data_IF_991399297793
#
_entry.id   IF_991399297793
#
_cell.length_a   1.000
_cell.length_b   1.000
_cell.length_c   1.000
_cell.angle_alpha   90.00
_cell.angle_beta   90.00
_cell.angle_gamma   90.00
#
_symmetry.space_group_name_H-M   'P 1'
#
loop_
_entity.id
_entity.type
_entity.pdbx_description
1 polymer ?
#
# COMPACT_ATOMS: atom_id res chain seq x y z
N UNK A 1 -19.44 2.36 32.07
CA UNK A 1 -19.26 3.03 30.37
C UNK A 1 -18.80 2.50 30.13
N UNK A 2 -17.44 1.19 30.69
CA UNK A 2 -16.71 0.53 30.19
C UNK A 2 -17.33 -1.07 29.26
N UNK A 3 -18.60 -1.17 29.83
CA UNK A 3 -19.22 -2.70 29.46
C UNK A 3 -19.63 -2.38 28.25
N UNK A 4 -20.49 -0.72 28.19
CA UNK A 4 -21.90 -0.69 27.20
C UNK A 4 -20.44 -0.84 25.93
N UNK A 5 -19.60 0.18 25.89
CA UNK A 5 -18.82 -0.49 24.94
C UNK A 5 -18.22 -1.36 24.22
N UNK A 6 -17.81 -2.71 25.04
CA UNK A 6 -17.31 -3.43 24.93
C UNK A 6 -18.83 -4.74 23.87
N UNK A 7 -19.77 -4.31 24.81
CA UNK A 7 -21.15 -4.54 23.60
C UNK A 7 -21.34 -4.34 22.89
N UNK A 8 -21.13 -2.58 22.53
CA UNK A 8 -21.29 -2.17 21.27
C UNK A 8 -20.38 -2.50 20.41
N UNK A 9 -18.77 -3.08 20.37
CA UNK A 9 -18.16 -3.65 19.62
C UNK A 9 -18.60 -5.15 19.29
N UNK A 10 -18.96 -6.01 20.15
CA UNK A 10 -19.20 -7.24 20.06
C UNK A 10 -20.23 -7.29 18.87
N UNK A 11 -21.90 -6.52 19.23
CA UNK A 11 -22.60 -6.13 18.47
C UNK A 11 -22.37 -5.59 16.65
N UNK A 12 -21.59 -4.85 16.89
CA UNK A 12 -20.67 -4.37 15.59
C UNK A 12 -19.90 -5.21 15.22
N UNK A 13 -19.52 -6.17 15.31
CA UNK A 13 -18.55 -6.95 14.90
C UNK A 13 -19.23 -8.02 14.55
N UNK A 14 -20.76 -8.60 15.56
CA UNK A 14 -21.13 -9.38 14.77
C UNK A 14 -22.21 -9.05 13.35
N UNK A 15 -22.61 -8.26 13.77
CA UNK A 15 -23.41 -7.57 12.28
C UNK A 15 -22.63 -7.40 11.29
N UNK A 16 -21.22 -7.20 10.97
CA UNK A 16 -20.88 -7.24 9.85
C UNK A 16 -20.08 -8.77 9.40
N UNK A 17 -19.98 -9.74 10.77
CA UNK A 17 -19.79 -11.03 10.34
C UNK A 17 -20.99 -11.82 9.65
N UNK A 18 -21.91 -11.69 9.79
CA UNK A 18 -23.37 -11.83 9.50
C UNK A 18 -23.23 -11.34 8.29
N UNK A 19 -23.50 -10.35 7.36
CA UNK A 19 -23.32 -9.70 6.27
C UNK A 19 -22.25 -10.20 5.89
N UNK A 20 -20.76 -10.52 6.10
CA UNK A 20 -19.60 -11.19 5.27
C UNK A 20 -20.50 -12.74 4.96
N UNK A 21 -21.03 -13.52 5.94
CA UNK A 21 -21.36 -14.89 5.81
C UNK A 21 -22.18 -15.08 4.86
N UNK A 22 -23.09 -13.92 4.92
CA UNK A 22 -24.30 -13.55 3.62
C UNK A 22 -23.60 -13.50 1.91
N UNK A 23 -22.58 -12.45 2.26
CA UNK A 23 -22.31 -12.00 0.94
C UNK A 23 -21.28 -13.38 0.21
N UNK A 24 -20.55 -13.87 1.18
CA UNK A 24 -19.61 -14.94 0.70
C UNK A 24 -20.36 -15.83 -0.01
N UNK A 25 -21.70 -16.95 0.41
CA UNK A 25 -22.84 -17.52 0.18
C UNK A 25 -23.24 -17.09 -0.97
N UNK A 26 -23.79 -16.10 -1.38
CA UNK A 26 -24.16 -14.83 -2.25
C UNK A 26 -23.63 -14.90 -3.45
N UNK A 27 -22.43 -14.93 -3.18
CA UNK A 27 -20.92 -14.84 -4.44
C UNK A 27 -20.18 -16.39 -4.71
N UNK A 28 -20.57 -17.10 -3.90
CA UNK A 28 -20.40 -18.69 -4.32
C UNK A 28 -21.42 -19.39 -4.94
N UNK A 29 -22.89 -19.03 -4.47
CA UNK A 29 -24.03 -19.34 -5.25
C UNK A 29 -24.18 -18.69 -6.53
N UNK A 30 -23.58 -17.59 -6.75
CA UNK A 30 -23.78 -16.65 -8.04
C UNK A 30 -22.83 -16.65 -9.17
N UNK A 31 -21.78 -17.06 -8.73
CA UNK A 31 -20.10 -17.68 -9.49
C UNK A 31 -20.52 -19.16 -9.94
N UNK A 32 -20.01 -19.06 -11.00
CA UNK A 32 -19.36 -20.41 -11.75
C UNK A 32 -18.02 -20.61 -12.21
N UNK A 33 -17.21 -21.35 -12.06
CA UNK A 33 -15.80 -21.38 -12.50
C UNK A 33 -15.81 -21.77 -13.97
N UNK A 34 -15.71 -20.51 -14.83
CA UNK A 34 -15.98 -20.99 -16.55
C UNK A 34 -14.37 -21.53 -17.06
N UNK A 35 -13.35 -21.52 -16.49
CA UNK A 35 -11.79 -21.63 -16.92
C UNK A 35 -11.09 -22.95 -16.25
N UNK A 36 -11.30 -23.74 -16.42
CA UNK A 36 -10.12 -24.80 -16.19
C UNK A 36 -9.07 -24.46 -15.55
N UNK A 37 -8.62 -24.71 -14.46
CA UNK A 37 -6.89 -24.49 -14.41
C UNK A 37 -6.01 -25.30 -15.43
N UNK A 38 -5.44 -24.45 -15.80
CA UNK A 38 -4.05 -25.06 -16.65
C UNK A 38 -4.00 -26.18 -16.13
N UNK A 39 -3.62 -27.19 -16.86
CA UNK A 39 -3.13 -28.22 -16.14
C UNK A 39 -1.74 -29.06 -16.26
N UNK A 40 -1.14 -28.01 -16.12
CA UNK A 40 0.34 -27.54 -15.97
C UNK A 40 0.71 -28.13 -14.46
N UNK A 41 1.52 -29.46 -14.41
CA UNK A 41 2.21 -29.97 -13.32
C UNK A 41 3.14 -29.11 -12.86
N UNK A 42 2.86 -27.90 -11.74
CA UNK A 42 3.70 -27.13 -11.08
C UNK A 42 4.35 -28.05 -10.24
N UNK A 43 5.84 -28.04 -10.91
CA UNK A 43 6.36 -28.30 -9.70
C UNK A 43 7.00 -27.01 -8.71
N UNK A 44 6.25 -26.86 -7.67
CA UNK A 44 6.72 -26.03 -6.54
C UNK A 44 8.01 -25.78 -6.41
N UNK A 45 9.10 -26.53 -6.11
CA UNK A 45 10.34 -26.39 -6.23
C UNK A 45 11.22 -25.95 -7.45
N UNK A 46 10.49 -26.22 -8.40
CA UNK A 46 11.25 -25.15 -9.81
C UNK A 46 10.58 -24.07 -9.96
N UNK A 47 9.25 -24.08 -9.71
CA UNK A 47 8.99 -22.58 -9.86
C UNK A 47 9.44 -21.76 -8.84
N UNK A 48 9.69 -22.09 -7.29
CA UNK A 48 10.82 -21.83 -6.19
C UNK A 48 11.73 -20.86 -6.80
N UNK A 49 12.56 -21.65 -7.40
CA UNK A 49 14.03 -21.43 -8.01
C UNK A 49 13.45 -20.28 -8.85
N UNK A 50 12.74 -20.39 -9.96
CA UNK A 50 12.47 -19.25 -10.82
C UNK A 50 12.28 -18.25 -10.51
N UNK A 51 11.46 -18.02 -9.81
CA UNK A 51 11.28 -16.97 -9.14
C UNK A 51 12.54 -16.29 -8.21
N UNK A 52 13.36 -17.07 -6.73
CA UNK A 52 14.38 -16.83 -6.53
C UNK A 52 15.52 -16.37 -7.31
N UNK A 53 15.21 -16.69 -8.48
CA UNK A 53 16.43 -16.09 -9.94
C UNK A 53 15.84 -14.58 -10.89
N UNK A 54 14.24 -14.00 -10.59
CA UNK A 54 13.66 -13.68 -11.07
C UNK A 54 13.90 -12.16 -10.71
N UNK A 55 14.95 -11.44 -10.91
CA UNK A 55 15.41 -9.93 -10.80
C UNK A 55 14.23 -8.90 -10.49
N UNK A 56 13.30 -8.86 -11.07
CA UNK A 56 12.39 -7.99 -11.51
C UNK A 56 11.47 -7.91 -10.21
N UNK A 57 10.94 -9.39 -9.74
CA UNK A 57 10.36 -9.72 -8.88
C UNK A 57 10.96 -9.31 -7.46
N UNK A 58 11.96 -9.97 -6.98
CA UNK A 58 13.08 -9.14 -5.75
C UNK A 58 12.94 -7.17 -5.92
N UNK A 59 12.60 -6.88 -6.91
CA UNK A 59 12.84 -5.54 -6.59
C UNK A 59 11.51 -4.98 -6.60
N UNK A 60 10.23 -5.57 -7.17
CA UNK A 60 9.35 -5.43 -6.55
C UNK A 60 8.89 -5.89 -5.55
N UNK A 61 8.80 -6.92 -4.92
CA UNK A 61 8.90 -7.44 -3.92
C UNK A 61 9.57 -6.21 -2.54
N UNK A 62 10.79 -5.44 -2.82
CA UNK A 62 11.70 -4.89 -1.77
C UNK A 62 10.50 -3.62 -1.85
N UNK A 63 9.81 -3.22 -3.04
CA UNK A 63 9.34 -1.86 -3.48
C UNK A 63 7.94 -1.92 -3.04
N UNK A 64 7.52 -2.89 -2.86
CA UNK A 64 5.65 -3.03 -2.21
C UNK A 64 5.94 -2.89 -0.33
N UNK A 65 7.10 -3.91 0.03
CA UNK A 65 7.21 -4.06 1.57
C UNK A 65 7.60 -2.64 1.60
N UNK A 66 8.30 -1.84 0.90
CA UNK A 66 8.43 -0.25 1.18
C UNK A 66 7.53 0.89 1.50
N UNK A 67 6.54 0.37 0.43
CA UNK A 67 5.03 1.57 0.26
C UNK A 67 4.09 0.55 1.23
N UNK A 68 4.32 0.01 2.11
CA UNK A 68 3.52 -0.45 2.93
C UNK A 68 4.20 -0.22 4.27
N UNK A 69 5.38 -0.04 4.53
CA UNK A 69 6.05 0.42 5.98
C UNK A 69 5.78 1.84 6.01
N UNK A 70 5.65 2.93 4.63
CA UNK A 70 5.17 4.43 4.88
C UNK A 70 3.90 4.27 4.87
N UNK A 71 2.92 3.52 4.14
CA UNK A 71 1.77 3.79 5.05
C UNK A 71 1.13 3.11 6.60
N UNK A 72 2.19 2.19 7.09
CA UNK A 72 1.66 1.56 8.50
C UNK A 72 2.48 2.82 9.41
N UNK A 73 3.46 3.42 8.85
CA UNK A 73 4.40 4.28 9.80
C UNK A 73 3.27 5.55 10.01
N UNK A 74 2.63 5.57 8.73
CA UNK A 74 1.83 7.01 8.99
C UNK A 74 0.41 6.54 9.64
N UNK A 75 -0.44 5.45 9.43
CA UNK A 75 -1.37 5.20 9.98
C UNK A 75 -1.47 5.17 11.31
N UNK A 76 0.00 4.47 11.88
CA UNK A 76 0.31 4.02 13.05
C UNK A 76 0.54 5.12 13.88
N UNK A 77 1.30 6.19 13.75
CA UNK A 77 1.37 7.39 14.24
C UNK A 77 0.28 8.60 13.93
N UNK A 78 -0.54 8.60 13.18
CA UNK A 78 -1.54 9.79 13.04
C UNK A 78 -2.71 9.83 14.66
N UNK A 79 -2.98 8.92 15.27
CA UNK A 79 -3.48 8.56 16.41
C UNK A 79 -2.83 9.59 17.67
N UNK A 80 -1.59 9.50 17.60
CA UNK A 80 -0.39 9.43 18.38
C UNK A 80 -0.21 10.85 18.07
N UNK A 81 0.10 11.59 17.06
CA UNK A 81 0.02 12.83 16.15
C UNK A 81 -1.08 13.71 16.69
N UNK A 82 -2.20 13.22 16.56
CA UNK A 82 -3.65 14.06 17.11
C UNK A 82 -3.51 14.81 18.35
N UNK A 83 -3.44 13.23 19.01
CA UNK A 83 -4.11 13.39 20.15
C UNK A 83 -3.00 13.97 21.44
N UNK A 84 -1.31 13.85 21.01
CA UNK A 84 -0.30 14.39 21.66
C UNK A 84 0.00 15.49 21.26
N UNK A 85 -0.10 15.81 19.77
CA UNK A 85 1.34 17.05 19.53
C UNK A 85 0.29 18.11 18.51
N UNK A 86 -1.03 17.63 17.96
CA UNK A 86 -2.00 18.70 17.55
C UNK A 86 -2.98 19.01 18.86
N UNK A 87 -3.34 18.44 19.50
CA UNK A 87 -4.50 18.45 20.22
C UNK A 87 -5.65 18.93 19.75
N UNK A 88 -6.37 20.00 20.46
CA UNK A 88 -7.91 20.41 20.14
C UNK A 88 -7.31 21.55 19.21
N UNK A 89 -8.07 22.29 18.01
CA UNK A 89 -8.00 22.90 16.84
C UNK A 89 -9.12 23.41 16.79
N UNK A 90 -8.60 24.95 16.85
CA UNK A 90 -9.78 26.24 15.68
C UNK A 90 -9.32 25.98 14.50
N UNK A 91 -10.47 25.16 13.89
CA UNK A 91 -10.32 24.82 12.27
C UNK A 91 -11.34 25.64 11.59
N UNK A 92 -10.66 26.49 10.26
CA UNK A 92 -11.74 27.89 9.80
C UNK A 92 -13.03 27.02 8.93
N UNK A 93 -14.31 27.87 9.60
CA UNK A 93 -15.35 27.13 9.36
C UNK A 93 -15.99 26.12 10.24
N UNK A 94 -14.83 25.83 10.98
CA UNK A 94 -15.96 24.59 11.55
C UNK A 94 -15.80 24.92 13.32
N UNK A 95 -14.96 25.98 13.86
CA UNK A 95 -14.81 26.01 15.07
C UNK A 95 -13.67 25.66 15.55
N UNK A 96 -13.90 24.86 16.62
CA UNK A 96 -13.00 24.22 18.05
C UNK A 96 -13.35 22.78 17.23
N UNK A 97 -12.34 21.52 17.03
CA UNK A 97 -12.47 20.55 16.56
C UNK A 97 -11.95 19.97 17.97
N UNK A 98 -12.71 18.19 18.68
CA UNK A 98 -11.66 18.09 19.61
C UNK A 98 -10.54 17.03 18.58
N UNK A 99 -9.24 16.74 19.20
CA UNK A 99 -8.19 15.73 18.88
C UNK A 99 -8.94 14.49 17.99
N UNK A 100 -10.21 13.90 18.65
CA UNK A 100 -10.70 12.23 18.61
C UNK A 100 -11.35 12.78 17.07
N UNK A 101 -12.07 14.17 16.81
CA UNK A 101 -12.66 14.74 15.93
C UNK A 101 -11.33 15.01 14.03
N UNK A 102 -10.67 15.58 15.02
CA UNK A 102 -9.60 16.45 13.86
C UNK A 102 -8.69 14.49 13.05
N UNK A 103 -8.66 13.43 14.12
CA UNK A 103 -8.10 12.22 13.57
C UNK A 103 -9.26 11.57 12.58
N UNK A 104 -10.65 11.52 12.84
CA UNK A 104 -11.58 10.99 12.23
C UNK A 104 -11.61 11.53 10.83
N UNK A 105 -11.51 13.18 10.55
CA UNK A 105 -11.62 13.84 9.40
C UNK A 105 -10.09 13.44 8.61
N UNK A 106 -9.10 13.49 9.38
CA UNK A 106 -8.16 13.22 8.34
C UNK A 106 -8.29 11.91 7.96
N UNK A 107 -8.35 10.84 8.79
CA UNK A 107 -8.44 9.72 8.07
C UNK A 107 -9.56 9.72 6.94
N UNK A 108 -10.76 10.50 6.80
CA UNK A 108 -11.62 10.02 6.11
C UNK A 108 -11.03 10.93 4.83
N UNK A 109 -10.02 12.31 4.95
CA UNK A 109 -9.62 12.75 3.94
C UNK A 109 -8.73 12.17 2.97
N UNK A 110 -7.99 11.24 4.01
CA UNK A 110 -6.67 10.04 3.53
C UNK A 110 -7.22 9.41 3.06
N UNK A 111 -8.59 8.24 3.29
CA UNK A 111 -9.05 7.47 2.18
C UNK A 111 -9.97 7.90 0.84
N UNK A 112 -10.03 9.15 0.83
CA UNK A 112 -10.86 9.86 -0.13
C UNK A 112 -10.03 10.39 -1.23
N UNK A 113 -8.69 10.91 -1.17
CA UNK A 113 -7.60 11.15 -1.65
C UNK A 113 -6.74 9.84 -1.80
N UNK A 114 -7.20 8.64 -1.40
CA UNK A 114 -6.42 7.44 -1.83
C UNK A 114 -7.61 6.91 -3.46
N UNK A 115 -8.55 7.55 -2.98
CA UNK A 115 -9.51 6.54 -4.13
C UNK A 115 -9.36 7.89 -5.59
N UNK A 116 -8.91 9.05 -5.28
CA UNK A 116 -8.73 9.91 -6.46
C UNK A 116 -7.28 9.49 -7.03
N UNK A 117 -6.84 9.43 -6.19
CA UNK A 117 -4.73 8.20 -6.36
C UNK A 117 -4.93 7.09 -7.76
N UNK A 118 -5.92 5.97 -6.83
CA UNK A 118 -6.30 4.71 -7.56
C UNK A 118 -7.08 5.38 -9.15
N UNK A 119 -7.86 6.19 -9.03
CA UNK A 119 -8.84 6.65 -10.82
C UNK A 119 -7.63 7.09 -11.27
N UNK A 120 -6.44 7.93 -10.45
CA UNK A 120 -5.59 8.52 -11.81
C UNK A 120 -4.42 8.01 -12.12
N UNK A 121 -4.24 6.00 -11.35
CA UNK A 121 -3.39 5.53 -11.44
C UNK A 121 -2.75 5.05 -13.34
N UNK A 122 -4.25 4.80 -13.58
CA UNK A 122 -4.55 4.29 -15.14
C UNK A 122 -4.06 5.57 -16.16
N UNK A 123 -4.90 6.75 -16.03
CA UNK A 123 -4.75 7.74 -17.03
C UNK A 123 -2.97 8.29 -17.00
N UNK A 124 -2.55 8.44 -15.76
CA UNK A 124 -1.35 9.27 -15.78
C UNK A 124 0.19 7.65 -16.23
N UNK A 125 -0.36 6.37 -15.85
CA UNK A 125 0.50 5.18 -16.12
C UNK A 125 0.22 5.07 -17.67
N UNK A 126 -0.70 5.36 -18.60
CA UNK A 126 -0.63 5.31 -19.82
C UNK A 126 -0.04 6.21 -20.61
N UNK A 127 0.70 7.28 -19.68
CA UNK A 127 1.01 8.68 -20.88
C UNK A 127 2.54 8.60 -20.37
N UNK A 128 3.06 8.48 -19.05
CA UNK A 128 4.51 8.32 -18.75
C UNK A 128 5.08 7.17 -18.69
N UNK A 129 4.67 5.73 -18.38
CA UNK A 129 4.79 4.68 -18.25
C UNK A 129 4.48 4.43 -16.48
N UNK A 130 4.36 2.88 -16.36
CA UNK A 130 3.79 2.11 -14.89
C UNK A 130 5.11 3.09 -14.09
N UNK A 131 6.37 2.44 -14.48
CA UNK A 131 7.67 2.64 -13.63
C UNK A 131 7.82 4.27 -13.54
N UNK A 132 7.80 4.97 -14.14
CA UNK A 132 7.60 6.55 -13.98
C UNK A 132 6.88 7.18 -12.51
N UNK A 133 5.68 6.67 -13.22
CA UNK A 133 4.69 7.08 -12.56
C UNK A 133 4.86 6.48 -11.00
N UNK A 134 4.82 5.13 -10.68
CA UNK A 134 5.61 4.90 -9.36
C UNK A 134 6.78 5.80 -8.71
N UNK A 135 7.69 6.17 -9.66
CA UNK A 135 8.91 6.81 -9.61
C UNK A 135 8.59 8.19 -8.82
N UNK A 136 7.23 9.02 -9.29
CA UNK A 136 7.09 10.21 -9.53
C UNK A 136 6.47 10.42 -8.18
N UNK A 137 5.16 9.17 -8.10
CA UNK A 137 3.85 9.16 -6.85
C UNK A 137 4.95 9.32 -5.52
N UNK A 138 6.34 7.97 -5.72
CA UNK A 138 6.63 7.69 -3.85
C UNK A 138 7.84 9.10 -4.23
N UNK A 139 8.93 9.57 -5.02
CA UNK A 139 9.30 10.65 -4.36
C UNK A 139 8.10 12.20 -3.84
N UNK A 140 7.35 12.39 -4.91
CA UNK A 140 6.25 12.88 -4.57
C UNK A 140 5.24 13.03 -2.86
N UNK A 141 5.12 11.53 -2.84
CA UNK A 141 5.07 11.20 -1.29
C UNK A 141 6.35 11.68 -0.16
N UNK A 142 7.07 11.46 -0.44
CA UNK A 142 8.50 11.40 0.22
C UNK A 142 8.74 12.93 0.65
N UNK A 143 8.94 13.70 -0.44
CA UNK A 143 9.15 15.21 -0.24
C UNK A 143 7.67 16.04 -0.02
N UNK A 144 6.90 15.33 0.50
CA UNK A 144 5.06 16.03 1.06
C UNK A 144 5.41 15.18 2.50
N UNK A 145 6.01 14.25 2.77
CA UNK A 145 5.82 13.42 4.34
C UNK A 145 7.36 14.55 4.74
N UNK A 146 7.87 14.77 4.00
CA UNK A 146 9.21 15.62 4.81
C UNK A 146 8.61 17.12 5.25
N UNK A 147 7.93 17.51 4.10
CA UNK A 147 7.34 18.96 4.45
C UNK A 147 6.83 19.15 5.37
N UNK A 148 5.15 17.83 6.02
CA UNK A 148 4.79 17.36 7.45
C UNK A 148 5.95 18.21 8.43
N UNK A 149 6.95 17.64 8.78
CA UNK A 149 7.85 17.64 9.92
C UNK A 149 7.77 18.98 9.70
N UNK A 150 8.13 20.25 8.84
CA UNK A 150 8.14 21.40 9.42
C UNK A 150 6.60 22.35 9.40
N UNK A 151 5.77 22.02 9.94
CA UNK A 151 3.73 22.03 10.29
C UNK A 151 3.92 22.17 12.23
N UNK A 152 4.06 23.42 12.03
CA UNK A 152 2.99 23.62 13.47
C UNK A 152 2.39 22.79 14.08
N UNK A 153 1.44 23.09 15.07
CA UNK A 153 0.11 22.40 15.35
C UNK A 153 -1.07 23.48 14.93
N UNK A 154 -0.91 24.70 14.96
CA UNK A 154 -1.66 25.64 14.38
C UNK A 154 -1.65 25.84 12.68
N UNK A 155 -1.02 25.39 12.41
CA UNK A 155 -1.37 25.00 10.91
C UNK A 155 -1.74 24.28 9.97
N UNK A 156 -3.06 23.97 11.18
CA UNK A 156 -4.20 22.70 10.36
C UNK A 156 -4.32 22.41 9.49
N UNK A 157 -4.85 23.11 8.79
CA UNK A 157 -5.16 23.30 7.22
C UNK A 157 -4.34 23.00 6.40
N UNK A 158 -3.21 23.60 6.75
CA UNK A 158 -1.79 23.02 5.33
C UNK A 158 -1.26 21.43 6.00
N UNK A 159 -1.26 21.39 6.77
CA UNK A 159 -1.40 19.78 7.34
C UNK A 159 -2.49 18.69 7.06
N UNK A 160 -3.75 19.53 6.34
CA UNK A 160 -4.83 18.74 5.91
C UNK A 160 -4.34 18.47 3.95
N UNK A 161 -4.03 19.93 3.68
CA UNK A 161 -3.89 19.76 2.49
C UNK A 161 -2.45 19.21 1.81
N UNK A 162 -1.55 18.55 2.70
CA UNK A 162 -0.59 17.88 2.78
C UNK A 162 -0.41 16.33 2.94
N UNK A 163 -1.88 16.12 3.60
CA UNK A 163 -2.58 14.73 3.73
C UNK A 163 -3.39 14.13 1.98
N UNK A 164 -3.72 15.33 2.19
CA UNK A 164 -4.87 15.05 0.52
C UNK A 164 -3.83 14.88 -0.73
N UNK A 165 -2.59 15.73 -0.33
CA UNK A 165 -1.37 15.60 -1.70
C UNK A 165 -0.91 13.94 -1.19
N UNK A 166 -0.67 13.82 -0.38
CA UNK A 166 0.04 12.59 -0.14
C UNK A 166 -1.44 11.30 -0.76
N UNK A 167 -1.75 11.46 0.43
CA UNK A 167 -2.88 10.32 -0.36
C UNK A 167 -3.43 10.01 -1.83
N UNK A 168 -3.17 11.17 -2.61
CA UNK A 168 -3.52 11.31 -3.80
C UNK A 168 -2.02 10.68 -4.73
N UNK A 169 -1.24 10.81 -4.12
CA UNK A 169 0.28 10.19 -4.69
C UNK A 169 0.65 8.70 -4.11
N UNK A 170 0.65 8.57 -2.74
CA UNK A 170 0.26 7.35 -2.70
C UNK A 170 -0.99 6.02 -3.44
N UNK A 171 -1.67 6.76 -3.77
CA UNK A 171 -3.09 6.00 -4.03
C UNK A 171 -2.89 5.48 -5.22
N UNK A 172 -1.99 6.11 -5.95
CA UNK A 172 -1.37 6.16 -7.16
C UNK A 172 -0.77 4.75 -7.52
N UNK A 173 0.31 4.35 -6.51
CA UNK A 173 0.89 3.23 -6.55
C UNK A 173 -0.08 2.02 -6.56
N UNK A 174 -1.12 1.66 -5.47
CA UNK A 174 -1.82 0.91 -4.70
C UNK A 174 -1.67 -0.27 -6.49
N UNK A 175 -2.82 0.49 -7.27
CA UNK A 175 -3.28 -0.46 -8.61
C UNK A 175 -1.45 -0.33 -9.14
N UNK A 176 -0.68 -0.10 -9.59
CA UNK A 176 0.24 -0.18 -10.39
C UNK A 176 0.81 -1.30 -9.65
N UNK A 177 1.32 -1.71 -8.27
CA UNK A 177 1.85 -2.32 -7.71
C UNK A 177 1.27 -3.96 -8.34
N UNK A 178 0.11 -4.15 -7.92
CA UNK A 178 -0.91 -5.20 -8.68
C UNK A 178 -0.45 -6.13 -10.01
N UNK A 179 -0.58 -4.12 -11.15
CA UNK A 179 -0.67 -4.59 -12.46
C UNK A 179 0.99 -4.82 -12.88
N UNK A 180 1.89 -4.51 -11.78
CA UNK A 180 3.82 -4.30 -12.35
C UNK A 180 3.86 -6.11 -11.27
N UNK A 181 3.21 -6.89 -11.03
CA UNK A 181 3.13 -8.34 -10.50
C UNK A 181 2.80 -9.10 -11.67
N UNK A 182 1.43 -8.49 -12.33
CA UNK A 182 1.29 -8.91 -13.86
C UNK A 182 2.29 -9.17 -14.50
N UNK A 183 2.92 -7.97 -14.90
CA UNK A 183 4.06 -7.99 -15.95
C UNK A 183 5.01 -9.16 -15.11
N UNK A 184 5.52 -9.13 -14.32
CA UNK A 184 6.74 -9.99 -13.74
C UNK A 184 5.91 -11.35 -14.00
N UNK A 185 4.87 -11.71 -13.75
CA UNK A 185 4.20 -13.21 -14.01
C UNK A 185 4.73 -13.48 -15.58
N UNK A 186 3.58 -12.40 -16.81
CA UNK A 186 4.40 -12.61 -17.80
C UNK A 186 5.88 -12.71 -18.40
N UNK A 187 6.74 -11.85 -17.95
CA UNK A 187 8.19 -12.04 -18.09
C UNK A 187 8.66 -13.32 -17.53
N UNK A 188 8.04 -13.76 -16.27
CA UNK A 188 8.24 -15.20 -16.10
C UNK A 188 8.46 -16.20 -17.01
N UNK A 189 6.99 -16.32 -17.65
CA UNK A 189 6.93 -17.18 -18.22
C UNK A 189 7.19 -17.21 -19.85
N UNK A 190 7.34 -15.94 -20.53
CA UNK A 190 8.47 -15.40 -21.57
C UNK A 190 9.99 -16.11 -21.62
N UNK A 191 10.26 -16.25 -20.22
CA UNK A 191 11.66 -16.98 -19.77
C UNK A 191 11.89 -17.67 -19.41
N UNK A 192 11.14 -18.38 -19.32
CA UNK A 192 11.25 -19.84 -18.46
C UNK A 192 10.27 -20.80 -19.26
N UNK A 193 9.23 -20.34 -19.71
CA UNK A 193 8.29 -21.30 -20.84
C UNK A 193 6.94 -21.77 -19.78
N UNK A 194 7.59 -20.95 -18.24
CA UNK A 194 6.23 -21.98 -17.23
C UNK A 194 5.68 -20.32 -16.43
N UNK A 195 4.29 -20.52 -16.30
CA UNK A 195 3.84 -19.66 -15.87
C UNK A 195 3.45 -19.78 -14.11
N UNK A 196 4.31 -19.27 -13.35
CA UNK A 196 3.94 -19.16 -11.95
C UNK A 196 3.61 -18.13 -11.35
N UNK A 197 2.22 -17.96 -11.83
CA UNK A 197 1.32 -16.65 -11.56
C UNK A 197 0.94 -16.89 -10.22
N UNK A 198 0.65 -18.06 -9.80
CA UNK A 198 0.05 -18.37 -8.51
C UNK A 198 1.10 -18.12 -7.42
N UNK A 199 2.11 -18.11 -7.54
CA UNK A 199 3.38 -18.21 -6.88
C UNK A 199 4.10 -16.65 -6.24
N UNK A 200 3.63 -15.31 -7.65
CA UNK A 200 4.01 -14.39 -7.74
C UNK A 200 3.12 -13.53 -7.25
N UNK A 201 1.80 -13.91 -7.22
CA UNK A 201 0.72 -13.22 -6.50
C UNK A 201 0.50 -13.78 -5.16
N UNK A 202 0.84 -15.03 -4.61
CA UNK A 202 0.98 -15.33 -3.65
C UNK A 202 2.15 -14.42 -2.68
N UNK A 203 3.35 -14.48 -2.90
CA UNK A 203 4.37 -13.60 -2.52
C UNK A 203 3.74 -12.11 -2.52
N UNK A 204 2.56 -11.67 -3.55
CA UNK A 204 2.29 -10.21 -3.49
C UNK A 204 1.70 -10.13 -2.40
N UNK A 205 0.58 -11.09 -2.16
CA UNK A 205 0.07 -10.82 -0.67
C UNK A 205 1.37 -10.94 0.56
N UNK A 206 2.04 -11.95 0.65
CA UNK A 206 2.69 -12.27 1.71
C UNK A 206 3.61 -10.68 2.27
N UNK A 207 4.10 -10.20 0.97
CA UNK A 207 5.11 -8.68 1.18
C UNK A 207 3.98 -7.59 1.66
N UNK A 208 2.61 -7.82 1.26
CA UNK A 208 1.87 -6.88 1.97
C UNK A 208 1.84 -7.30 3.28
N UNK A 209 1.21 -8.45 4.24
CA UNK A 209 1.51 -8.51 5.66
C UNK A 209 2.94 -8.15 6.40
N UNK A 210 4.05 -8.40 5.64
CA UNK A 210 5.52 -7.94 6.01
C UNK A 210 6.04 -6.80 5.99
N UNK A 211 5.13 -6.08 5.38
CA UNK A 211 5.43 -4.09 5.20
C UNK A 211 4.47 -3.78 6.80
N UNK A 212 3.12 -4.38 6.32
CA UNK A 212 2.23 -3.84 7.68
C UNK A 212 2.93 -4.55 9.11
N UNK A 213 3.46 -5.56 9.22
CA UNK A 213 4.59 -5.97 10.00
C UNK A 213 5.53 -5.33 10.63
N UNK A 214 6.05 -5.18 9.73
CA UNK A 214 7.60 -4.64 9.49
C UNK A 214 7.45 -2.75 10.52
N UNK A 215 6.57 -2.12 9.51
CA UNK A 215 5.75 -0.78 9.95
C UNK A 215 5.42 -0.31 11.00
N UNK A 216 4.70 -1.98 11.77
CA UNK A 216 3.87 -1.67 13.00
C UNK A 216 5.40 -1.67 14.48
N UNK A 217 5.90 -2.87 14.36
CA UNK A 217 7.00 -2.86 14.65
C UNK A 217 7.92 -1.77 15.17
N UNK A 218 8.62 -1.18 13.56
CA UNK A 218 9.10 0.05 13.78
C UNK A 218 8.49 1.11 14.67
N UNK A 219 7.32 1.09 14.69
CA UNK A 219 6.29 2.43 14.83
C UNK A 219 6.32 2.03 16.68
N UNK A 220 6.12 0.60 16.99
CA UNK A 220 6.32 -0.26 18.33
C UNK A 220 7.57 0.80 19.13
N UNK A 221 8.63 0.55 18.43
CA UNK A 221 10.17 0.76 19.04
C UNK A 221 10.54 2.17 19.03
N UNK A 222 9.95 2.65 18.07
CA UNK A 222 10.49 3.98 17.73
C UNK A 222 9.82 4.80 18.99
N UNK A 223 8.49 4.65 19.24
CA UNK A 223 7.87 5.51 20.36
C UNK A 223 8.14 4.84 21.64
N UNK A 224 8.70 3.63 22.14
CA UNK A 224 9.37 2.95 23.11
C UNK A 224 11.10 3.88 22.95
N UNK A 225 11.82 3.64 22.02
CA UNK A 225 12.89 4.46 22.22
C UNK A 225 12.82 5.99 22.39
N UNK A 226 12.00 6.93 22.26
CA UNK A 226 11.76 8.25 22.15
C UNK A 226 10.91 8.85 23.97
N UNK A 227 10.43 7.30 24.56
CA UNK A 227 10.25 7.63 25.76
C UNK A 227 8.54 7.78 25.48
N UNK A 228 7.63 7.51 24.83
CA UNK A 228 6.65 7.54 24.93
C UNK A 228 5.75 6.64 26.17
N UNK A 229 4.35 7.34 26.98
CA UNK A 229 4.40 6.93 27.78
C UNK A 229 2.52 7.33 27.65
N UNK A 230 1.77 5.68 27.64
CA UNK A 230 0.26 6.39 27.29
C UNK A 230 -0.39 6.93 28.66
N UNK A 231 -1.32 8.05 28.24
CA UNK A 231 -2.45 8.15 28.85
C UNK A 231 -1.51 9.41 29.88
N UNK A 232 -0.28 9.83 29.75
CA UNK A 232 0.05 11.04 30.60
C UNK A 232 0.58 12.20 29.09
N UNK A 233 1.15 13.31 30.17
CA UNK A 233 1.45 14.39 29.15
C UNK A 233 2.77 13.72 28.60
N UNK A 234 3.13 14.24 27.14
CA UNK A 234 4.32 13.62 26.98
C UNK A 234 5.45 14.65 27.09
N UNK A 235 6.63 13.76 26.58
CA UNK A 235 8.06 15.17 27.07
C UNK A 235 8.04 15.28 25.74
N UNK A 236 9.04 16.50 25.57
CA UNK A 236 9.35 17.06 24.03
C UNK A 236 9.83 16.29 23.10
N UNK A 237 10.84 14.85 23.58
CA UNK A 237 11.34 13.89 22.80
C UNK A 237 10.26 13.40 22.28
N UNK A 238 9.28 12.83 23.22
CA UNK A 238 8.37 11.51 22.94
C UNK A 238 7.68 12.73 21.73
N UNK A 239 7.20 13.77 22.06
CA UNK A 239 6.57 14.48 20.83
C UNK A 239 7.46 14.47 19.13
N UNK A 240 8.72 14.91 19.63
CA UNK A 240 9.46 14.99 18.41
C UNK A 240 9.55 13.64 17.96
N UNK A 241 9.71 12.36 19.00
CA UNK A 241 9.55 11.00 17.93
C UNK A 241 8.21 10.52 17.13
N UNK A 242 7.23 11.08 18.03
CA UNK A 242 5.58 10.57 17.26
C UNK A 242 5.50 11.74 15.55
N UNK A 243 6.00 12.85 15.51
CA UNK A 243 6.04 14.04 14.77
C UNK A 243 7.05 13.57 13.75
N UNK A 244 8.45 12.70 13.99
CA UNK A 244 9.05 12.23 13.18
C UNK A 244 8.71 10.78 12.34
N UNK A 245 8.08 10.25 13.28
CA UNK A 245 7.03 8.86 12.53
C UNK A 245 6.28 9.20 11.64
N UNK A 246 5.24 9.96 11.70
CA UNK A 246 4.41 10.55 10.86
C UNK A 246 4.30 10.87 9.52
N UNK A 247 5.64 11.62 9.61
CA UNK A 247 6.55 12.75 8.71
C UNK A 247 7.87 11.64 7.95
N UNK A 248 9.02 11.95 8.78
CA UNK A 248 10.15 11.71 7.94
C UNK A 248 10.54 9.98 8.24
N UNK A 249 10.28 9.46 9.03
CA UNK A 249 10.42 8.23 9.13
C UNK A 249 9.60 6.85 7.55
N UNK A 250 8.33 7.88 7.54
CA UNK A 250 7.27 7.47 6.87
C UNK A 250 7.68 8.18 5.29
N UNK A 251 8.76 9.03 5.13
CA UNK A 251 9.28 9.41 3.93
C UNK A 251 10.56 8.89 3.80
N UNK A 252 11.32 8.46 4.51
CA UNK A 252 12.49 7.44 4.35
C UNK A 252 11.34 6.08 3.22
N UNK A 253 10.86 5.74 4.10
CA UNK A 253 10.57 3.97 3.42
C UNK A 253 9.36 4.85 2.27
N UNK A 254 9.00 5.53 1.40
CA UNK A 254 8.95 6.40 0.24
C UNK A 254 9.93 6.14 -0.71
N UNK A 255 10.90 7.20 -0.03
CA UNK A 255 12.46 6.87 -0.57
C UNK A 255 13.28 5.26 -1.06
N UNK A 256 12.64 4.45 0.08
CA UNK A 256 13.13 3.23 -0.14
C UNK A 256 12.98 2.47 -1.22
N UNK A 257 11.61 2.89 -1.65
CA UNK A 257 10.23 1.99 -2.75
C UNK A 257 10.91 3.33 -3.80
N UNK A 258 11.39 3.93 -4.19
CA UNK A 258 11.96 4.74 -4.61
C UNK A 258 13.31 4.37 -5.34
N UNK A 259 13.87 3.86 -4.33
CA UNK A 259 15.38 3.17 -4.37
C UNK A 259 15.37 1.80 -5.01
N UNK A 260 14.44 1.09 -4.50
CA UNK A 260 14.03 -0.14 -5.50
C UNK A 260 13.03 -0.13 -6.58
N UNK A 261 12.59 0.56 -6.96
CA UNK A 261 11.79 0.71 -8.14
C UNK A 261 12.79 1.00 -9.10
N UNK A 262 14.34 2.09 -8.84
CA UNK A 262 14.98 3.16 -9.78
C UNK A 262 15.55 1.32 -10.70
N UNK A 263 15.59 0.10 -10.24
CA UNK A 263 16.45 -0.83 -10.31
C UNK A 263 15.30 -1.57 -11.36
N UNK A 264 13.81 -1.39 -11.19
CA UNK A 264 13.16 -1.77 -12.23
C UNK A 264 13.51 -2.18 -13.65
N UNK A 265 13.49 -3.17 -14.07
CA UNK A 265 13.78 -2.99 -15.72
C UNK A 265 12.97 -3.21 -16.82
N UNK A 266 11.42 -4.04 -16.19
CA UNK A 266 10.56 -3.96 -17.17
C UNK A 266 9.78 -2.57 -17.41
N UNK A 267 10.49 -2.30 -18.64
CA UNK A 267 9.75 -0.88 -19.56
C UNK A 267 8.66 -1.53 -20.41
N UNK A 268 7.86 -0.38 -20.38
CA UNK A 268 6.65 -0.62 -21.35
C UNK A 268 6.87 -1.18 -23.03
N UNK A 269 7.78 -1.04 -23.80
CA UNK A 269 8.40 -1.45 -24.84
C UNK A 269 9.04 -2.84 -24.45
N UNK A 270 9.43 -3.17 -23.45
CA UNK A 270 10.02 -4.55 -23.02
C UNK A 270 8.56 -5.27 -22.80
N UNK A 271 7.38 -4.69 -22.77
CA UNK A 271 6.00 -5.46 -21.91
C UNK A 271 5.85 -5.91 -23.25
N UNK A 272 5.29 -5.25 -23.83
CA UNK A 272 4.92 -5.06 -25.68
C UNK A 272 5.44 -6.12 -26.39
N UNK A 273 6.81 -6.30 -26.46
CA UNK A 273 7.52 -7.31 -27.31
C UNK A 273 7.39 -8.99 -26.46
N UNK A 274 7.22 -8.52 -24.84
CA UNK A 274 6.80 -10.44 -24.06
C UNK A 274 5.35 -10.51 -24.78
N UNK A 275 4.12 -9.31 -24.50
CA UNK A 275 3.16 -9.75 -25.11
C UNK A 275 2.70 -10.27 -26.53
N UNK A 276 3.39 -9.54 -27.71
CA UNK A 276 3.63 -10.46 -28.80
C UNK A 276 4.22 -11.48 -28.79
N UNK A 277 5.60 -11.52 -27.98
CA UNK A 277 6.41 -13.17 -28.43
C UNK A 277 5.27 -14.25 -27.84
N UNK A 278 4.45 -13.86 -26.49
CA UNK A 278 4.06 -14.63 -25.87
C UNK A 278 2.41 -14.98 -26.69
N UNK A 279 1.89 -14.14 -26.87
CA UNK A 279 0.92 -13.94 -28.33
C UNK A 279 1.01 -14.84 -29.67
N UNK A 280 2.35 -15.08 -29.87
CA UNK A 280 2.90 -16.02 -30.80
C UNK A 280 3.08 -17.47 -30.89
N UNK A 281 3.65 -17.49 -29.71
CA UNK A 281 4.02 -18.88 -28.66
C UNK A 281 2.36 -19.89 -28.87
N UNK A 282 1.31 -19.10 -28.36
CA UNK A 282 -0.01 -19.57 -27.88
C UNK A 282 -0.40 -19.49 -29.27
N UNK A 283 -0.31 -18.74 -30.13
CA UNK A 283 -0.92 -19.41 -31.56
C UNK A 283 -0.53 -20.30 -32.23
N UNK A 284 0.54 -20.50 -32.07
CA UNK A 284 1.46 -21.57 -32.73
C UNK A 284 1.05 -23.36 -31.78
N UNK A 285 1.18 -23.15 -30.98
CA UNK A 285 0.88 -24.75 -30.41
C UNK A 285 -1.15 -24.99 -30.14
N UNK A 286 -1.62 -23.95 -30.49
CA UNK A 286 -3.10 -24.34 -31.03
C UNK A 286 -3.33 -24.89 -32.44
N UNK A 287 -2.29 -24.75 -33.03
CA UNK A 287 -2.36 -24.81 -34.57
C UNK A 287 -1.84 -26.98 -35.01
N UNK A 288 -1.10 -26.96 -33.52
CA UNK A 288 -0.11 -28.53 -33.40
C UNK A 288 -1.66 -29.56 -32.95
N UNK A 289 -2.23 -28.58 -32.03
CA UNK A 289 -3.58 -30.01 -32.02
C UNK A 289 -5.00 -30.18 -32.43
N UNK A 290 -4.62 -29.87 -33.81
CA UNK A 290 -5.78 -30.10 -34.96
C UNK A 290 -5.26 -31.41 -36.04
#
# INVERSE_FOLDING_TARGET
>A
ETLGDATGYQLTIGIYAVLAAVLFIMTFAGTRERLEPAQEKSVLREDLKDILKNRPWFVMLGAAISVLIFNSLREGAMLYYFTYYIGDQDVMFFGTLSHTALVSAYMSVWLASNIVGVLLAKPVSARIGKKQTFLFAMLGSAVLSFALYFMSPDQIELIFVLNVLIGITAGIVLPLIWSMYADISDYSEWKTGRRATGLIFSSSSMSQKFGWTIGGAISGWFLGIFGYVANVQQTETALMGIQLMISVLAGVGALMAVGFIWFYKLDEGMMEQIGEDLTSRRAGNDGNDV
#
